data_IF_488693663679
#
_entry.id   IF_488693663679
#
_cell.length_a   1.000
_cell.length_b   1.000
_cell.length_c   1.000
_cell.angle_alpha   90.00
_cell.angle_beta   90.00
_cell.angle_gamma   90.00
#
_symmetry.space_group_name_H-M   'P 1'
#
loop_
_entity.id
_entity.type
_entity.pdbx_description
1 polymer ?
#
# COMPACT_ATOMS: atom_id res chain seq x y z
N UNK A 1 -29.86 -29.58 -32.58
CA UNK A 1 -29.41 -28.03 -31.99
C UNK A 1 -27.70 -28.20 -32.42
N UNK A 2 -27.29 -28.67 -31.50
CA UNK A 2 -26.10 -28.83 -31.48
C UNK A 2 -25.07 -29.59 -32.45
N UNK A 3 -25.72 -29.76 -33.47
CA UNK A 3 -24.80 -30.32 -34.85
C UNK A 3 -24.85 -29.51 -35.63
N UNK A 4 -25.42 -28.01 -35.87
CA UNK A 4 -25.42 -27.28 -36.76
C UNK A 4 -23.63 -26.28 -36.81
N UNK A 5 -22.95 -25.97 -37.51
CA UNK A 5 -21.88 -25.06 -37.18
C UNK A 5 -21.77 -24.13 -36.13
N UNK A 6 -23.29 -23.27 -36.26
CA UNK A 6 -23.14 -21.99 -35.42
C UNK A 6 -23.72 -22.72 -34.02
N UNK A 7 -23.89 -24.02 -33.34
CA UNK A 7 -23.45 -24.73 -31.94
C UNK A 7 -22.08 -24.91 -31.54
N UNK A 8 -21.11 -25.04 -32.19
CA UNK A 8 -19.86 -26.14 -31.79
C UNK A 8 -19.43 -24.46 -31.69
N UNK A 9 -19.61 -23.37 -32.86
CA UNK A 9 -19.05 -22.25 -32.26
C UNK A 9 -19.93 -21.26 -31.14
N UNK A 10 -20.97 -21.26 -30.60
CA UNK A 10 -21.30 -21.34 -29.47
C UNK A 10 -21.05 -22.00 -28.33
N UNK A 11 -20.74 -23.07 -28.58
CA UNK A 11 -19.84 -23.93 -27.16
C UNK A 11 -18.58 -23.73 -27.36
N UNK A 12 -17.70 -23.74 -28.39
CA UNK A 12 -16.46 -23.12 -28.31
C UNK A 12 -16.30 -21.81 -27.66
N UNK A 13 -16.83 -20.34 -28.45
CA UNK A 13 -16.72 -19.41 -27.32
C UNK A 13 -17.32 -19.35 -26.01
N UNK A 14 -18.26 -19.94 -25.54
CA UNK A 14 -18.28 -20.02 -24.10
C UNK A 14 -17.04 -20.55 -23.19
N UNK A 15 -16.96 -21.96 -23.69
CA UNK A 15 -15.83 -22.60 -23.55
C UNK A 15 -14.83 -21.72 -23.38
N UNK A 16 -13.65 -21.09 -24.33
CA UNK A 16 -12.56 -19.84 -24.20
C UNK A 16 -12.80 -19.25 -23.85
N UNK A 17 -13.79 -18.46 -23.09
CA UNK A 17 -14.33 -17.54 -22.34
C UNK A 17 -14.52 -17.97 -21.16
N UNK A 18 -14.78 -18.93 -20.42
CA UNK A 18 -14.62 -19.34 -19.32
C UNK A 18 -13.12 -19.88 -18.51
N UNK A 19 -12.17 -20.13 -19.57
CA UNK A 19 -10.89 -20.58 -19.60
C UNK A 19 -10.13 -19.18 -19.51
N UNK A 20 -10.39 -18.11 -20.36
CA UNK A 20 -9.81 -17.26 -20.02
C UNK A 20 -10.12 -16.00 -18.95
N UNK A 21 -11.33 -16.26 -18.65
CA UNK A 21 -12.19 -15.63 -17.04
C UNK A 21 -11.28 -16.51 -16.02
N UNK A 22 -11.12 -17.52 -15.92
CA UNK A 22 -10.58 -18.60 -14.44
C UNK A 22 -8.87 -18.26 -14.77
N UNK A 23 -8.60 -18.57 -15.98
CA UNK A 23 -7.21 -18.61 -15.94
C UNK A 23 -6.87 -16.80 -15.27
N UNK A 24 -7.42 -15.83 -15.89
CA UNK A 24 -7.24 -14.71 -15.68
C UNK A 24 -7.08 -14.35 -13.88
N UNK A 25 -8.01 -15.05 -12.95
CA UNK A 25 -8.00 -15.09 -11.45
C UNK A 25 -6.83 -16.23 -11.22
N UNK A 26 -6.75 -17.15 -11.66
CA UNK A 26 -5.67 -18.56 -11.18
C UNK A 26 -4.32 -17.63 -11.45
N UNK A 27 -4.28 -17.45 -12.78
CA UNK A 27 -2.75 -17.06 -12.59
C UNK A 27 -1.90 -16.26 -12.05
N UNK A 28 -2.65 -15.37 -11.94
CA UNK A 28 -2.19 -13.76 -10.74
C UNK A 28 -2.12 -14.30 -9.52
N UNK A 29 -2.83 -15.17 -8.92
CA UNK A 29 -3.19 -15.66 -7.68
C UNK A 29 -1.90 -16.58 -7.46
N UNK A 30 -1.77 -17.65 -8.25
CA UNK A 30 -0.44 -19.08 -8.20
C UNK A 30 0.95 -18.03 -8.38
N UNK A 31 1.19 -17.24 -9.26
CA UNK A 31 1.88 -15.96 -9.24
C UNK A 31 2.09 -15.25 -8.23
N UNK A 32 1.66 -15.14 -7.51
CA UNK A 32 1.81 -13.92 -6.06
C UNK A 32 1.42 -14.47 -4.60
N UNK A 33 0.86 -16.00 -4.85
CA UNK A 33 0.78 -16.18 -3.53
C UNK A 33 2.04 -16.33 -2.07
N UNK A 34 3.05 -16.18 -2.84
CA UNK A 34 4.16 -16.82 -1.69
C UNK A 34 5.19 -15.27 -1.78
N UNK A 35 4.59 -14.10 -2.41
CA UNK A 35 5.10 -12.64 -2.02
C UNK A 35 4.34 -12.29 -1.20
N UNK A 36 5.49 -11.94 0.37
CA UNK A 36 4.97 -11.27 1.51
C UNK A 36 4.63 -9.73 1.32
N UNK A 37 3.27 -9.80 1.73
CA UNK A 37 2.61 -8.33 1.91
C UNK A 37 3.44 -7.67 3.67
N UNK A 38 3.81 -6.34 3.37
CA UNK A 38 4.30 -6.03 5.07
C UNK A 38 2.71 -5.37 5.14
N UNK A 39 2.73 -5.61 6.72
CA UNK A 39 1.23 -5.04 7.59
C UNK A 39 2.02 -3.65 7.50
N UNK A 40 0.74 -2.78 8.07
CA UNK A 40 1.41 -1.05 8.04
C UNK A 40 2.38 -0.88 9.49
N UNK A 41 2.02 -2.01 10.38
CA UNK A 41 3.09 -2.17 11.38
C UNK A 41 4.63 -2.48 10.92
N UNK A 42 4.68 -3.10 9.86
CA UNK A 42 5.89 -3.77 9.74
C UNK A 42 6.70 -2.52 8.55
N UNK A 43 5.83 -1.74 7.99
CA UNK A 43 6.21 -0.59 7.19
C UNK A 43 6.76 0.42 8.00
N UNK A 44 6.65 0.39 9.43
CA UNK A 44 7.05 2.01 10.31
C UNK A 44 8.70 1.16 10.34
N UNK A 45 9.58 2.57 10.21
CA UNK A 45 10.84 2.68 10.33
C UNK A 45 11.25 3.74 10.72
N UNK A 46 12.90 3.85 10.83
CA UNK A 46 13.07 4.91 11.56
C UNK A 46 12.81 6.62 11.20
N UNK A 47 12.45 6.94 9.51
CA UNK A 47 12.34 7.81 9.14
C UNK A 47 11.19 8.37 9.20
N UNK A 48 9.95 7.30 8.89
CA UNK A 48 8.41 7.43 9.54
C UNK A 48 8.16 7.86 11.09
N UNK A 49 9.01 6.90 12.03
CA UNK A 49 9.25 7.22 13.44
C UNK A 49 9.78 8.34 13.47
N UNK A 50 10.76 9.05 12.86
CA UNK A 50 11.64 10.27 13.17
C UNK A 50 10.01 11.59 13.02
N UNK A 51 9.58 11.71 11.69
CA UNK A 51 8.66 12.52 11.39
C UNK A 51 7.24 12.46 12.38
N UNK A 52 7.03 11.16 12.78
CA UNK A 52 5.68 11.27 13.47
C UNK A 52 6.10 12.18 15.15
N UNK A 53 7.70 11.25 15.42
CA UNK A 53 7.65 12.20 16.96
C UNK A 53 8.28 13.21 16.92
N UNK A 54 8.61 14.29 15.72
CA UNK A 54 8.78 15.62 15.58
C UNK A 54 7.32 16.70 15.02
N UNK A 55 6.41 15.60 14.78
CA UNK A 55 4.93 15.55 14.96
C UNK A 55 4.42 16.15 16.61
N UNK A 56 4.94 15.61 17.31
CA UNK A 56 4.90 15.40 18.64
C UNK A 56 5.31 17.06 19.24
N UNK A 57 6.93 16.97 18.75
CA UNK A 57 7.31 18.40 19.24
C UNK A 57 6.79 19.75 18.71
N UNK A 58 6.47 19.75 17.47
CA UNK A 58 5.97 20.52 16.62
C UNK A 58 4.90 21.30 17.12
N UNK A 59 3.72 19.95 17.43
CA UNK A 59 2.48 20.45 17.92
C UNK A 59 1.98 19.79 19.21
N UNK A 60 2.53 20.16 20.13
CA UNK A 60 2.20 19.04 21.33
C UNK A 60 1.06 18.79 21.90
N UNK A 61 -0.01 20.28 21.67
CA UNK A 61 -1.36 20.17 22.16
C UNK A 61 -2.17 19.21 21.21
N UNK A 62 -2.19 19.40 20.26
CA UNK A 62 -3.35 18.68 19.00
C UNK A 62 -2.24 17.17 19.11
N UNK A 63 -1.36 16.88 19.02
CA UNK A 63 -0.53 16.29 19.31
C UNK A 63 -1.36 14.63 20.69
N UNK A 64 -1.03 15.11 21.89
CA UNK A 64 -1.59 14.63 22.81
C UNK A 64 -3.00 14.69 22.60
N UNK A 65 -3.99 15.42 22.56
CA UNK A 65 -5.25 15.20 22.00
C UNK A 65 -5.48 14.31 20.96
N UNK A 66 -4.64 13.87 20.10
CA UNK A 66 -5.15 13.15 19.22
C UNK A 66 -4.97 11.41 19.53
N UNK A 67 -2.89 11.40 19.83
CA UNK A 67 -2.78 10.22 20.58
C UNK A 67 -2.62 10.09 21.96
N UNK A 68 -2.51 11.04 22.53
CA UNK A 68 -2.35 10.51 24.34
C UNK A 68 -0.84 11.30 24.55
N UNK A 69 -0.42 10.79 25.48
CA UNK A 69 0.65 10.91 26.23
C UNK A 69 1.96 9.66 25.95
N UNK A 70 2.83 10.28 25.52
CA UNK A 70 3.90 8.95 25.41
C UNK A 70 4.47 8.63 27.12
N UNK A 71 4.70 6.87 27.16
CA UNK A 71 4.77 6.56 28.38
C UNK A 71 6.48 7.33 28.50
N UNK A 72 6.80 7.41 29.89
CA UNK A 72 8.27 8.06 30.95
C UNK A 72 9.21 6.89 30.35
N UNK A 73 9.12 5.80 30.37
CA UNK A 73 10.24 4.43 30.13
C UNK A 73 10.23 4.67 28.41
N UNK A 74 11.64 4.70 28.55
CA UNK A 74 12.24 4.33 26.92
C UNK A 74 11.84 3.61 26.50
N UNK A 75 11.84 2.41 26.21
CA UNK A 75 11.40 1.16 25.49
C UNK A 75 10.14 1.09 25.45
N UNK A 76 8.96 1.35 26.57
CA UNK A 76 7.69 1.67 26.26
C UNK A 76 6.94 2.88 25.85
N UNK A 77 8.19 3.37 25.47
CA UNK A 77 7.79 4.99 24.48
C UNK A 77 8.58 4.36 23.74
N UNK A 78 9.12 3.62 22.71
CA UNK A 78 9.50 3.00 21.65
C UNK A 78 8.39 2.59 20.79
N UNK A 79 8.07 1.29 21.91
CA UNK A 79 6.68 0.69 21.19
C UNK A 79 5.45 1.66 21.04
N UNK A 80 4.93 2.18 22.17
CA UNK A 80 4.09 3.17 22.10
C UNK A 80 3.89 4.05 20.72
N UNK A 81 5.31 4.88 20.24
CA UNK A 81 5.25 5.57 19.15
C UNK A 81 5.14 4.64 17.82
N UNK A 82 5.50 3.44 17.84
CA UNK A 82 5.61 2.40 16.50
C UNK A 82 3.81 2.00 16.59
N UNK A 83 3.10 1.64 17.60
CA UNK A 83 2.25 1.80 17.07
C UNK A 83 1.30 2.83 16.77
N UNK A 84 1.48 4.12 17.56
CA UNK A 84 0.48 4.66 17.21
C UNK A 84 0.98 5.69 15.82
N UNK A 85 2.35 5.66 15.45
CA UNK A 85 2.81 5.52 13.95
C UNK A 85 1.81 4.69 12.89
N UNK A 86 1.75 3.72 13.44
CA UNK A 86 0.71 2.72 12.03
C UNK A 86 -0.59 2.98 12.02
N UNK A 87 -1.41 3.32 13.26
CA UNK A 87 -2.63 3.93 13.33
C UNK A 87 -2.75 5.47 12.63
N UNK A 88 -1.80 6.18 12.96
CA UNK A 88 -1.60 7.87 12.08
C UNK A 88 -1.59 7.22 10.69
N UNK A 89 -1.09 6.35 10.01
CA UNK A 89 -0.43 5.87 8.91
C UNK A 89 -1.98 5.20 8.03
N UNK A 90 -2.29 4.40 8.61
CA UNK A 90 -3.56 3.86 8.19
C UNK A 90 -4.47 4.99 7.95
N UNK A 91 -4.73 5.72 9.36
CA UNK A 91 -6.00 6.76 9.26
C UNK A 91 -5.57 7.94 7.75
N UNK A 92 -4.31 8.35 7.77
CA UNK A 92 -3.19 9.23 6.98
C UNK A 92 -3.61 8.67 5.64
N UNK A 93 -3.57 7.09 4.93
CA UNK A 93 -3.73 6.65 3.78
C UNK A 93 -5.15 6.90 3.24
N UNK A 94 -6.22 6.49 4.04
CA UNK A 94 -7.67 6.92 3.90
C UNK A 94 -8.13 8.12 3.20
N UNK A 95 -7.43 8.98 4.16
CA UNK A 95 -7.64 10.51 4.06
C UNK A 95 -6.97 10.95 2.57
N UNK A 96 -5.58 10.49 2.40
CA UNK A 96 -4.91 10.49 0.82
C UNK A 96 -5.48 10.12 -0.16
N UNK A 97 -6.09 8.87 0.19
CA UNK A 97 -7.09 8.24 -1.33
C UNK A 97 -8.60 9.15 -0.99
N UNK A 98 -9.20 9.33 -0.02
CA UNK A 98 -10.30 9.80 -0.01
C UNK A 98 -10.40 11.39 -0.40
N UNK A 99 -9.56 11.99 -0.22
CA UNK A 99 -9.28 13.55 -0.80
C UNK A 99 -8.77 13.72 -2.33
N UNK A 100 -8.10 12.49 -2.92
CA UNK A 100 -8.05 12.20 -4.30
C UNK A 100 -6.58 12.90 -4.50
N UNK A 101 -5.53 12.84 -3.54
CA UNK A 101 -3.90 13.44 -3.45
C UNK A 101 -3.47 12.95 -4.50
N UNK A 102 -3.80 11.71 -4.66
CA UNK A 102 -3.17 10.80 -5.89
C UNK A 102 -2.89 11.31 -7.01
N UNK A 103 -4.04 11.75 -7.39
CA UNK A 103 -4.43 13.10 -8.91
C UNK A 103 -3.00 13.75 -8.71
N UNK A 104 -2.71 14.77 -8.11
CA UNK A 104 -1.53 15.50 -7.88
C UNK A 104 -0.34 15.09 -7.25
N UNK A 105 -0.25 14.42 -6.61
CA UNK A 105 1.28 13.83 -5.75
C UNK A 105 0.74 12.33 -6.30
N UNK A 106 2.15 11.86 -7.10
CA UNK A 106 2.55 11.10 -7.01
C UNK A 106 4.11 10.24 -6.27
N UNK A 107 3.69 9.20 -5.66
CA UNK A 107 4.35 8.50 -4.95
C UNK A 107 5.36 7.81 -5.90
N UNK A 108 5.59 7.28 -6.85
CA UNK A 108 6.33 7.00 -7.81
C UNK A 108 7.62 8.01 -8.75
N UNK A 109 8.61 7.60 -8.38
CA UNK A 109 10.05 8.02 -8.89
C UNK A 109 10.50 7.22 -10.16
N UNK A 110 10.47 7.98 -11.48
CA UNK A 110 10.59 7.04 -12.44
C UNK A 110 12.39 7.42 -12.75
N UNK A 111 12.88 5.91 -13.27
CA UNK A 111 14.08 5.71 -13.80
C UNK A 111 14.60 6.73 -15.00
N UNK A 112 14.26 7.75 -15.18
CA UNK A 112 14.32 8.76 -16.14
C UNK A 112 14.67 10.46 -15.83
N UNK A 113 14.98 11.42 -16.57
CA UNK A 113 15.01 12.80 -16.50
C UNK A 113 15.86 12.94 -14.96
N UNK A 114 16.98 12.06 -15.02
CA UNK A 114 17.23 12.84 -13.53
C UNK A 114 16.69 12.89 -12.37
N UNK A 115 15.44 12.49 -12.23
CA UNK A 115 14.31 12.66 -11.28
C UNK A 115 14.75 11.69 -9.70
N UNK A 116 16.07 10.61 -9.92
CA UNK A 116 16.95 10.65 -8.32
C UNK A 116 17.11 11.38 -7.75
N UNK A 117 18.18 12.77 -8.23
CA UNK A 117 18.51 13.93 -7.87
C UNK A 117 17.58 14.83 -7.56
N UNK A 118 16.33 14.66 -7.89
CA UNK A 118 15.17 15.52 -7.46
C UNK A 118 14.48 14.96 -6.34
N UNK A 119 14.29 13.82 -6.20
CA UNK A 119 13.44 13.19 -5.17
C UNK A 119 13.73 11.86 -4.38
N UNK A 120 15.00 11.36 -4.51
CA UNK A 120 15.78 10.20 -3.72
C UNK A 120 15.71 8.75 -4.66
N UNK A 121 15.76 8.23 -4.58
CA UNK A 121 15.54 6.92 -5.23
C UNK A 121 15.21 6.32 -6.14
N UNK A 122 14.97 5.47 -7.36
CA UNK A 122 14.00 5.46 -8.03
C UNK A 122 13.40 4.20 -7.24
N UNK A 123 11.81 4.49 -7.92
CA UNK A 123 10.88 3.71 -7.11
C UNK A 123 11.14 2.09 -7.59
N UNK A 124 10.75 0.78 -6.26
CA UNK A 124 10.70 -0.42 -6.97
C UNK A 124 9.98 -0.87 -6.41
N UNK A 125 9.01 -2.31 -7.29
CA UNK A 125 7.85 -3.16 -7.15
C UNK A 125 7.72 -3.12 -5.50
N UNK A 126 8.79 -3.71 -4.96
CA UNK A 126 8.43 -4.04 -3.25
C UNK A 126 8.35 -2.86 -2.02
N UNK A 127 8.41 -2.15 -2.76
CA UNK A 127 7.96 -0.41 -1.83
C UNK A 127 6.52 -0.54 -1.55
N UNK A 128 5.64 -1.35 -3.05
CA UNK A 128 4.31 -1.14 -2.91
C UNK A 128 3.69 -2.29 -2.30
N UNK A 129 4.29 -3.40 -2.01
CA UNK A 129 4.18 -4.76 -1.47
C UNK A 129 3.68 -4.82 0.35
N UNK A 130 2.61 -3.67 0.51
CA UNK A 130 1.46 -3.50 1.74
C UNK A 130 0.63 -3.98 1.97
N UNK A 131 -0.29 -3.78 2.97
CA UNK A 131 -1.79 -3.95 3.17
C UNK A 131 -2.04 -3.27 5.00
#
# INVERSE_FOLDING_TARGET
MFEKKSGILLVAGVGFFALAFLSNAVVPVLMYRHLPEKTIAEVVNGNLRYQFEDLAQRYPESFTTAFGEAPKEPAAAAEWYNAKCAEALEIGHKIYVGEGCWHCHSQFVRPVSNEERRWGPVSKSWEYQNR
#
